data_IF_303099662168
#
_entry.id   IF_303099662168
#
_cell.length_a   1.000
_cell.length_b   1.000
_cell.length_c   1.000
_cell.angle_alpha   90.00
_cell.angle_beta   90.00
_cell.angle_gamma   90.00
#
_symmetry.space_group_name_H-M   'P 1'
#
loop_
_entity.id
_entity.type
_entity.pdbx_description
1 polymer ?
#
# COMPACT_ATOMS: atom_id res chain seq x y z
N UNK A 1 32.10 32.24 24.47
CA UNK A 1 31.10 33.34 24.86
C UNK A 1 29.83 33.79 24.04
N UNK A 2 29.06 33.32 23.19
CA UNK A 2 28.12 33.27 24.64
C UNK A 2 26.72 32.53 23.84
N UNK A 3 26.47 32.03 24.84
CA UNK A 3 25.74 30.20 24.87
C UNK A 3 23.83 30.87 25.27
N UNK A 4 22.56 31.41 24.16
CA UNK A 4 21.73 31.30 24.28
C UNK A 4 20.51 31.02 22.94
N UNK A 5 20.34 29.84 23.04
CA UNK A 5 19.13 29.58 22.31
C UNK A 5 18.74 27.84 22.26
N UNK A 6 18.88 27.44 23.68
CA UNK A 6 17.91 26.47 23.72
C UNK A 6 16.63 27.26 24.52
N UNK A 7 15.88 26.86 23.50
CA UNK A 7 14.15 27.17 23.95
C UNK A 7 13.80 25.88 24.59
N UNK A 8 13.20 26.29 25.75
CA UNK A 8 12.63 25.02 26.20
C UNK A 8 11.99 23.87 25.61
N UNK A 9 12.57 22.73 25.77
CA UNK A 9 11.71 21.79 25.40
C UNK A 9 10.68 21.11 26.33
N UNK A 10 9.61 21.72 25.35
CA UNK A 10 7.88 21.42 25.68
C UNK A 10 7.98 19.78 25.89
N UNK A 11 7.48 20.18 26.95
CA UNK A 11 6.40 18.44 27.02
C UNK A 11 6.12 17.63 26.21
N UNK A 12 6.90 16.72 25.60
CA UNK A 12 7.41 15.60 24.71
C UNK A 12 6.35 15.64 23.72
N UNK A 13 6.27 15.70 22.43
CA UNK A 13 5.58 15.86 21.41
C UNK A 13 5.54 14.22 21.57
N UNK A 14 4.19 13.67 21.90
CA UNK A 14 3.88 12.13 21.76
C UNK A 14 4.87 11.67 20.65
N UNK A 15 5.86 11.40 20.60
CA UNK A 15 6.07 10.08 19.55
C UNK A 15 4.70 9.23 18.80
N UNK A 16 4.07 9.86 18.21
CA UNK A 16 3.09 9.27 17.40
C UNK A 16 3.54 7.92 16.60
N UNK A 17 3.31 7.16 17.49
CA UNK A 17 3.31 5.85 17.04
C UNK A 17 2.91 5.42 15.50
N UNK A 18 2.15 6.04 14.50
CA UNK A 18 2.31 6.65 13.45
C UNK A 18 3.86 6.51 12.20
N UNK A 19 5.02 7.19 13.06
CA UNK A 19 6.01 7.62 12.31
C UNK A 19 6.91 6.08 12.32
N UNK A 20 6.50 4.79 12.83
CA UNK A 20 7.03 3.18 12.74
C UNK A 20 6.12 2.59 12.30
N UNK A 21 5.77 2.43 10.64
CA UNK A 21 5.13 1.96 10.35
C UNK A 21 5.41 0.50 10.42
N UNK A 22 3.90 0.10 11.14
CA UNK A 22 3.31 -1.27 11.09
C UNK A 22 3.08 -1.66 9.57
N UNK A 23 3.14 -2.83 8.98
CA UNK A 23 2.90 -3.27 7.67
C UNK A 23 2.08 -3.28 7.52
N UNK A 24 1.11 -3.00 7.15
CA UNK A 24 -0.57 -2.82 6.52
C UNK A 24 -0.96 -4.27 5.52
N UNK A 25 -0.08 -5.37 5.57
CA UNK A 25 -0.12 -6.16 4.44
C UNK A 25 -1.23 -6.52 3.61
N UNK A 26 -2.26 -7.38 4.74
CA UNK A 26 -3.53 -7.66 4.13
C UNK A 26 -4.36 -6.52 4.16
N UNK A 27 -4.25 -5.17 4.80
CA UNK A 27 -5.22 -4.38 4.71
C UNK A 27 -4.32 -3.52 3.02
N UNK A 28 -3.24 -3.53 2.69
CA UNK A 28 -2.83 -2.71 1.55
C UNK A 28 -3.79 -3.77 0.42
N UNK A 29 -3.19 -4.90 0.46
CA UNK A 29 -4.14 -5.64 -0.83
C UNK A 29 -5.03 -6.17 -0.87
N UNK A 30 -6.54 -6.27 0.34
CA UNK A 30 -7.67 -6.18 0.51
C UNK A 30 -8.53 -5.09 0.47
N UNK A 31 -7.69 -4.02 0.97
CA UNK A 31 -8.86 -2.64 0.74
C UNK A 31 -8.50 -2.18 -0.85
N UNK A 32 -7.49 -2.26 -1.62
CA UNK A 32 -6.62 -1.93 -2.80
C UNK A 32 -7.64 -2.60 -3.59
N UNK A 33 -8.04 -4.48 -3.60
CA UNK A 33 -8.53 -5.38 -3.78
C UNK A 33 -10.19 -4.94 -4.08
N UNK A 34 -10.51 -4.74 -2.86
CA UNK A 34 -11.92 -4.40 -2.44
C UNK A 34 -12.54 -3.18 -2.86
N UNK A 35 -11.37 -1.93 -3.19
CA UNK A 35 -11.95 -1.16 -4.33
C UNK A 35 -12.03 -0.88 -5.53
N UNK A 36 -11.08 -1.63 -5.96
CA UNK A 36 -11.46 -2.17 -7.64
C UNK A 36 -12.35 -3.53 -7.33
N UNK A 37 -12.83 -3.88 -6.64
CA UNK A 37 -13.51 -4.91 -7.09
C UNK A 37 -15.44 -4.19 -6.70
N UNK A 38 -15.23 -3.31 -6.39
CA UNK A 38 -16.26 -2.32 -5.50
C UNK A 38 -16.90 -1.83 -7.05
N UNK A 39 -15.36 -1.09 -7.49
CA UNK A 39 -15.33 -0.48 -8.87
C UNK A 39 -16.09 -1.07 -10.56
N UNK A 40 -15.48 -2.53 -10.35
CA UNK A 40 -15.73 -3.46 -11.36
C UNK A 40 -17.43 -3.29 -11.28
N UNK A 41 -17.87 -3.59 -10.25
CA UNK A 41 -19.31 -3.43 -10.35
C UNK A 41 -20.14 -2.95 -11.16
N UNK A 42 -19.27 -1.45 -11.02
CA UNK A 42 -20.22 -0.11 -11.56
C UNK A 42 -19.47 0.40 -12.85
N UNK A 43 -18.91 -0.61 -13.51
CA UNK A 43 -17.93 -0.72 -14.90
C UNK A 43 -17.92 -2.00 -15.37
N UNK A 44 -18.53 -2.11 -16.40
CA UNK A 44 -18.33 -3.39 -17.05
C UNK A 44 -16.75 -3.48 -17.54
N UNK A 45 -15.73 -2.69 -17.21
CA UNK A 45 -14.05 -3.06 -17.49
C UNK A 45 -13.61 -3.66 -16.72
N UNK A 46 -12.95 -5.01 -17.72
CA UNK A 46 -12.32 -6.15 -17.05
C UNK A 46 -11.14 -5.85 -16.22
N UNK A 47 -11.03 -6.06 -14.91
CA UNK A 47 -10.10 -5.63 -14.36
C UNK A 47 -9.30 -6.67 -13.52
N UNK A 48 -7.52 -6.58 -14.19
CA UNK A 48 -7.50 -7.37 -13.57
C UNK A 48 -6.25 -7.77 -12.43
N UNK A 49 -7.02 -8.10 -11.41
CA UNK A 49 -7.22 -7.49 -9.89
C UNK A 49 -5.92 -7.84 -9.34
N UNK A 50 -4.70 -8.81 -10.53
CA UNK A 50 -3.11 -9.27 -10.06
C UNK A 50 -2.38 -7.70 -9.98
N UNK A 51 -2.91 -6.95 -10.99
CA UNK A 51 -2.08 -5.60 -11.71
C UNK A 51 -2.11 -4.79 -10.17
N UNK A 52 -3.81 -5.16 -9.78
CA UNK A 52 -4.25 -3.86 -8.14
C UNK A 52 -3.50 -4.37 -7.32
N UNK A 53 -3.14 -5.89 -6.69
CA UNK A 53 -2.50 -6.26 -5.99
C UNK A 53 -1.05 -6.29 -5.56
N UNK A 54 -0.37 -6.03 -6.78
CA UNK A 54 1.18 -5.78 -7.05
C UNK A 54 0.96 -4.79 -6.91
N UNK A 55 0.31 -3.34 -7.34
CA UNK A 55 0.59 -2.36 -7.47
C UNK A 55 0.33 -2.04 -5.55
N UNK A 56 -0.58 -2.93 -5.22
CA UNK A 56 -1.10 -2.40 -3.70
C UNK A 56 0.13 -2.51 -2.94
N UNK A 57 1.33 -3.86 -3.34
CA UNK A 57 2.33 -3.62 -2.21
C UNK A 57 3.88 -3.20 -3.13
N UNK A 58 3.56 -2.84 -4.40
CA UNK A 58 4.66 -2.27 -4.79
C UNK A 58 5.62 -1.17 -4.10
N UNK A 59 5.38 -0.44 -3.86
CA UNK A 59 6.13 1.02 -3.04
C UNK A 59 6.59 0.59 -1.38
N UNK A 60 6.01 -0.58 -0.66
CA UNK A 60 6.78 -1.53 0.25
C UNK A 60 7.78 -2.20 -0.51
N UNK A 61 7.51 -3.32 -1.32
CA UNK A 61 8.56 -4.08 -2.06
C UNK A 61 10.14 -2.82 -2.75
N UNK A 62 9.49 -2.04 -2.73
CA UNK A 62 10.83 -0.98 -3.53
C UNK A 62 11.74 -0.37 -1.99
N UNK A 63 10.87 0.03 -1.58
CA UNK A 63 11.27 1.52 -0.46
C UNK A 63 11.90 0.43 1.20
N UNK A 64 10.94 -0.73 1.53
CA UNK A 64 11.61 -1.34 2.55
C UNK A 64 12.86 -2.17 2.78
N UNK A 65 13.39 -2.79 1.81
CA UNK A 65 14.36 -3.44 1.02
C UNK A 65 15.81 -2.50 1.11
N UNK A 66 15.39 -1.50 0.52
CA UNK A 66 16.10 -0.23 0.56
C UNK A 66 16.33 0.60 1.44
N UNK A 67 15.37 0.69 2.51
CA UNK A 67 15.45 1.67 3.60
C UNK A 67 16.65 0.40 4.90
N UNK A 68 16.05 -0.53 4.54
CA UNK A 68 17.01 -1.48 5.62
C UNK A 68 18.35 -2.08 5.08
N UNK A 69 18.42 -1.76 4.13
CA UNK A 69 20.29 -1.83 3.50
C UNK A 69 20.87 -0.47 3.77
N UNK A 70 20.23 0.54 3.78
CA UNK A 70 20.72 2.09 3.36
C UNK A 70 20.68 2.50 4.65
N UNK A 71 19.85 1.77 5.98
CA UNK A 71 19.85 2.87 6.85
C UNK A 71 18.65 4.13 6.77
N UNK A 72 17.94 4.22 6.29
CA UNK A 72 16.95 4.78 5.95
C UNK A 72 15.60 4.67 6.28
N UNK A 73 14.59 5.79 6.65
CA UNK A 73 13.36 5.26 6.58
C UNK A 73 12.69 4.66 5.50
N UNK A 74 11.80 4.02 5.58
CA UNK A 74 10.97 3.05 4.96
C UNK A 74 10.00 3.27 4.15
N UNK A 75 10.01 4.57 4.01
CA UNK A 75 9.22 5.48 2.79
C UNK A 75 9.90 6.22 2.18
N UNK A 76 10.66 5.88 0.78
CA UNK A 76 11.60 6.42 -0.16
C UNK A 76 10.82 6.74 -1.44
N UNK A 77 11.47 6.62 -2.19
CA UNK A 77 10.70 6.97 -3.80
C UNK A 77 9.66 6.41 -4.38
N UNK A 78 9.68 4.93 -3.63
CA UNK A 78 8.22 4.33 -4.19
C UNK A 78 7.07 5.20 -3.49
N UNK A 79 7.38 6.14 -2.65
CA UNK A 79 6.00 6.42 -1.68
C UNK A 79 5.76 7.61 -1.80
N UNK A 80 6.42 8.01 -3.32
CA UNK A 80 6.23 9.40 -3.90
C UNK A 80 5.03 9.58 -4.89
N UNK A 81 4.55 11.12 -4.93
CA UNK A 81 3.52 11.44 -6.00
C UNK A 81 4.38 11.31 -6.92
N UNK A 82 5.65 11.67 -7.16
CA UNK A 82 6.77 11.34 -8.68
C UNK A 82 6.21 10.01 -9.01
N UNK A 83 6.46 8.68 -7.96
CA UNK A 83 6.77 7.32 -8.54
C UNK A 83 5.24 7.13 -8.92
N UNK A 84 4.29 7.34 -8.17
CA UNK A 84 2.48 7.11 -8.27
C UNK A 84 2.24 7.53 -9.97
N UNK A 85 2.42 8.91 -10.25
CA UNK A 85 2.56 9.46 -11.00
C UNK A 85 3.51 9.07 -12.68
N UNK A 86 4.70 8.77 -11.97
CA UNK A 86 5.42 7.64 -13.20
C UNK A 86 4.43 6.53 -13.68
N UNK A 87 4.18 5.88 -12.86
CA UNK A 87 3.44 4.32 -13.05
C UNK A 87 2.27 4.98 -14.12
N UNK A 88 1.52 6.18 -13.54
CA UNK A 88 0.29 6.05 -14.08
C UNK A 88 0.19 6.59 -15.41
N UNK A 89 1.53 7.62 -15.59
CA UNK A 89 2.29 8.03 -16.90
C UNK A 89 2.31 6.97 -18.35
N UNK A 90 2.88 5.45 -17.48
CA UNK A 90 3.08 4.77 -18.51
C UNK A 90 1.67 4.18 -19.07
N UNK A 91 0.44 4.62 -18.31
CA UNK A 91 -0.51 3.71 -19.07
C UNK A 91 -1.21 4.55 -20.33
N UNK A 92 -0.43 5.75 -20.36
CA UNK A 92 -0.48 6.46 -21.57
C UNK A 92 -0.15 5.87 -22.89
N UNK A 93 0.53 4.98 -22.83
CA UNK A 93 1.51 4.50 -23.60
C UNK A 93 0.09 2.79 -24.11
N UNK A 94 -0.15 3.03 -25.33
CA UNK A 94 -1.23 1.83 -25.54
C UNK A 94 -0.94 0.45 -25.38
N UNK A 95 -0.04 0.20 -25.36
CA UNK A 95 0.51 -1.36 -25.17
C UNK A 95 0.86 -1.64 -23.28
N UNK A 96 0.94 -0.47 -22.53
CA UNK A 96 1.00 -0.76 -20.98
C UNK A 96 -0.18 0.38 -20.59
N UNK A 97 -1.49 0.15 -21.29
CA UNK A 97 -2.75 1.03 -20.49
C UNK A 97 -2.42 0.33 -19.37
N UNK A 98 -2.80 -1.29 -19.23
CA UNK A 98 -2.55 -1.86 -17.79
C UNK A 98 -2.62 -1.95 -16.76
N UNK A 99 -0.72 -0.72 -16.82
CA UNK A 99 -0.58 -0.11 -16.01
C UNK A 99 -1.29 0.87 -15.05
N UNK A 100 -2.16 1.26 -15.19
CA UNK A 100 -3.23 2.34 -14.69
C UNK A 100 -3.71 1.33 -13.77
N UNK A 101 -3.83 0.08 -13.48
CA UNK A 101 -4.20 -0.45 -12.62
C UNK A 101 -3.33 -0.79 -11.75
N UNK A 102 -1.93 -0.85 -11.56
CA UNK A 102 -0.91 -1.12 -10.71
C UNK A 102 -0.43 0.33 -10.41
N UNK A 103 -0.80 1.64 -11.02
CA UNK A 103 -0.77 2.86 -10.37
C UNK A 103 -2.34 2.95 -9.22
N UNK A 104 -3.83 2.36 -9.87
CA UNK A 104 -4.11 2.36 -8.89
C UNK A 104 -3.98 1.55 -7.26
N UNK A 105 -3.33 0.21 -7.53
CA UNK A 105 -3.04 -0.25 -6.57
C UNK A 105 -2.10 0.32 -5.67
N UNK A 106 -0.81 0.93 -6.07
CA UNK A 106 0.06 2.35 -5.57
C UNK A 106 -1.21 3.46 -5.04
N UNK A 107 -1.79 4.17 -5.55
CA UNK A 107 -2.91 5.42 -5.18
C UNK A 107 -3.23 4.65 -3.60
N UNK A 108 -3.97 2.99 -3.93
CA UNK A 108 -4.39 3.04 -2.91
C UNK A 108 -3.40 2.90 -1.25
N UNK A 109 -2.35 2.16 -1.90
CA UNK A 109 -1.17 2.42 -1.05
C UNK A 109 -0.83 3.41 -0.12
N UNK A 110 -0.56 4.35 -1.16
CA UNK A 110 -0.06 5.74 -0.55
C UNK A 110 -1.56 6.44 0.25
N UNK A 111 -3.04 6.31 -0.13
CA UNK A 111 -4.02 6.46 0.57
C UNK A 111 -3.74 5.97 2.05
N UNK A 112 -3.47 4.68 2.01
CA UNK A 112 -3.86 3.87 3.28
C UNK A 112 -2.21 4.37 4.28
N UNK A 113 -1.69 4.68 3.74
CA UNK A 113 -0.29 4.89 4.47
C UNK A 113 -0.42 6.23 4.97
N UNK A 114 -1.18 6.98 4.48
CA UNK A 114 -1.80 7.96 4.83
C UNK A 114 -0.37 9.28 4.60
N UNK A 115 0.10 9.02 3.51
CA UNK A 115 1.46 9.47 2.76
C UNK A 115 1.92 11.04 3.07
N UNK A 116 0.29 11.89 2.52
CA UNK A 116 0.16 13.27 3.14
C UNK A 116 1.01 13.86 4.55
N UNK A 117 1.05 13.19 5.46
CA UNK A 117 1.55 13.18 7.04
C UNK A 117 2.71 13.42 6.94
N UNK A 118 3.66 12.53 5.50
CA UNK A 118 5.27 12.98 5.69
C UNK A 118 5.03 13.94 4.32
N UNK A 119 5.10 15.07 4.30
CA UNK A 119 5.07 16.00 2.94
C UNK A 119 6.35 16.01 2.41
N UNK A 120 7.57 16.08 2.97
CA UNK A 120 9.02 15.68 2.36
C UNK A 120 9.12 14.87 1.03
N UNK A 121 8.57 13.67 1.61
CA UNK A 121 8.21 12.29 0.75
C UNK A 121 7.25 11.99 0.00
N UNK A 122 6.23 13.02 0.32
CA UNK A 122 4.32 12.96 -0.35
C UNK A 122 4.85 14.07 -1.78
N UNK A 123 5.91 15.22 -1.70
CA UNK A 123 5.79 16.24 -2.72
C UNK A 123 7.25 16.19 -3.34
N UNK A 124 7.66 14.68 -3.03
CA UNK A 124 9.64 15.23 -3.23
C UNK A 124 9.64 14.62 -4.78
N UNK A 125 10.62 15.59 -5.73
CA UNK A 125 11.69 16.07 -4.67
C UNK A 125 11.30 17.72 -4.83
N UNK A 126 10.09 18.57 -4.48
CA UNK A 126 9.91 19.66 -4.57
C UNK A 126 10.66 20.34 -2.92
N UNK A 127 10.44 19.69 -1.70
CA UNK A 127 10.68 20.08 -0.40
C UNK A 127 12.04 19.65 -0.21
N UNK A 128 13.01 19.00 -1.12
CA UNK A 128 14.44 18.52 -1.05
C UNK A 128 14.87 17.57 -1.25
N UNK A 129 15.88 16.94 -1.41
CA UNK A 129 16.01 15.28 -2.27
C UNK A 129 17.02 14.40 -1.03
N UNK A 130 16.47 14.69 0.26
CA UNK A 130 17.18 13.73 1.64
C UNK A 130 15.99 13.41 2.04
N UNK A 131 16.07 12.00 2.62
CA UNK A 131 15.11 11.52 3.24
C UNK A 131 15.72 11.27 4.76
N UNK A 132 14.64 11.56 5.65
CA UNK A 132 14.88 11.51 7.09
C UNK A 132 15.83 9.69 7.36
N UNK A 133 17.06 9.73 8.07
CA UNK A 133 17.69 8.73 8.31
C UNK A 133 16.86 7.95 9.63
N UNK A 134 15.96 7.45 9.79
CA UNK A 134 15.42 6.56 10.64
C UNK A 134 15.23 4.86 10.42
N UNK A 135 16.13 4.49 11.42
CA UNK A 135 16.77 3.05 11.07
C UNK A 135 15.25 2.25 11.83
N UNK A 136 14.55 1.09 11.29
CA UNK A 136 13.67 0.37 11.30
C UNK A 136 13.98 -0.11 12.40
N UNK A 137 13.46 0.28 13.28
CA UNK A 137 12.71 -0.98 14.45
C UNK A 137 11.59 -2.15 14.67
N UNK A 138 12.52 -3.57 14.50
CA UNK A 138 11.05 -4.62 14.55
C UNK A 138 10.53 -4.26 15.91
N UNK A 139 10.61 -4.33 17.45
CA UNK A 139 10.06 -4.31 18.33
C UNK A 139 9.27 -2.89 17.73
N UNK A 140 9.46 -2.01 18.04
CA UNK A 140 8.37 -0.66 17.40
C UNK A 140 6.90 -1.38 16.45
N UNK A 141 7.67 -2.10 15.16
CA UNK A 141 6.72 -2.90 14.27
C UNK A 141 5.93 -3.83 15.02
N UNK A 142 6.37 -4.67 15.37
CA UNK A 142 5.79 -5.66 16.15
C UNK A 142 4.40 -5.18 17.41
N UNK A 143 5.04 -3.83 18.29
CA UNK A 143 4.08 -3.07 19.68
C UNK A 143 2.88 -2.44 18.59
N UNK A 144 3.25 -1.65 17.22
CA UNK A 144 2.04 -1.27 16.31
C UNK A 144 1.54 -2.22 15.73
N UNK A 145 1.81 -3.50 15.38
CA UNK A 145 0.93 -4.64 14.50
C UNK A 145 -0.27 -5.17 15.87
N UNK A 146 0.58 -5.30 17.06
CA UNK A 146 -0.21 -6.11 18.21
C UNK A 146 -0.55 -5.24 19.00
N UNK A 147 -0.95 -3.86 19.14
CA UNK A 147 -1.20 -2.65 19.57
C UNK A 147 -2.31 -1.86 19.40
N UNK A 148 -1.43 -1.40 18.11
CA UNK A 148 -2.54 -0.12 17.42
C UNK A 148 -3.63 -0.70 17.02
N UNK A 149 -4.88 -0.44 17.11
CA UNK A 149 -6.21 -0.52 16.73
C UNK A 149 -6.71 -0.12 15.73
N UNK A 150 -5.70 0.89 14.63
CA UNK A 150 -5.90 1.08 13.60
C UNK A 150 -5.26 0.44 12.66
N UNK A 151 -4.00 0.09 13.19
CA UNK A 151 -3.17 -1.30 12.08
C UNK A 151 -4.38 -2.40 12.27
N UNK A 152 -4.76 -2.99 13.15
CA UNK A 152 -5.25 -4.14 13.21
C UNK A 152 -6.64 -4.24 12.68
N UNK A 153 -7.36 -2.98 12.55
CA UNK A 153 -8.75 -2.82 11.83
C UNK A 153 -8.48 -3.05 10.37
N UNK A 154 -7.24 -2.20 10.13
CA UNK A 154 -7.05 -2.20 8.30
C UNK A 154 -6.32 -3.81 7.70
N UNK A 155 -5.98 -4.25 8.88
CA UNK A 155 -5.48 -5.75 8.74
C UNK A 155 -6.86 -6.69 8.37
N UNK A 156 -7.59 -6.77 9.69
CA UNK A 156 -8.81 -7.62 9.93
C UNK A 156 -9.64 -7.08 8.18
N UNK A 157 -10.02 -5.80 7.95
CA UNK A 157 -10.75 -5.45 6.96
C UNK A 157 -10.31 -5.91 5.46
N UNK A 158 -8.90 -5.58 5.25
CA UNK A 158 -8.09 -6.19 4.04
C UNK A 158 -8.44 -7.79 4.31
N UNK A 159 -7.89 -8.17 5.47
CA UNK A 159 -7.98 -10.07 5.28
C UNK A 159 -9.70 -10.57 5.03
N UNK A 160 -10.57 -9.76 5.51
CA UNK A 160 -12.11 -9.58 5.68
C UNK A 160 -12.31 -10.17 3.75
N UNK A 161 -12.09 -8.93 2.72
CA UNK A 161 -12.09 -8.19 1.58
C UNK A 161 -11.53 -9.15 0.77
N UNK A 162 -10.10 -9.77 1.01
CA UNK A 162 -9.39 -11.05 0.54
C UNK A 162 -10.57 -12.11 0.45
N UNK A 163 -10.56 -12.69 1.88
CA UNK A 163 -11.57 -13.80 1.62
C UNK A 163 -12.96 -13.56 0.93
N UNK A 164 -13.39 -13.03 1.34
CA UNK A 164 -15.06 -12.61 0.58
C UNK A 164 -14.66 -12.55 -0.80
N UNK A 165 -13.67 -11.90 -1.27
CA UNK A 165 -13.75 -11.78 -2.82
C UNK A 165 -13.32 -13.49 -3.17
N UNK A 166 -12.46 -14.16 -2.43
CA UNK A 166 -11.90 -15.64 -3.05
C UNK A 166 -13.23 -16.41 -2.95
N UNK A 167 -13.54 -16.17 -1.64
CA UNK A 167 -15.52 -16.90 -2.03
C UNK A 167 -16.06 -16.56 -2.67
N UNK A 168 -16.67 -15.47 -2.67
CA UNK A 168 -17.39 -14.88 -4.26
C UNK A 168 -17.33 -15.34 -5.96
N UNK A 169 -15.66 -15.71 -5.76
CA UNK A 169 -15.48 -16.19 -7.32
C UNK A 169 -14.66 -17.46 -7.15
N UNK A 170 -14.91 -18.37 -5.99
CA UNK A 170 -14.83 -19.95 -6.04
C UNK A 170 -13.87 -19.90 -5.34
N UNK A 171 -12.40 -19.28 -5.54
CA UNK A 171 -11.65 -19.77 -5.38
C UNK A 171 -11.25 -20.53 -3.63
N UNK A 172 -11.64 -21.62 -3.76
CA UNK A 172 -11.99 -22.44 -1.96
C UNK A 172 -11.10 -23.39 -2.47
N UNK A 173 -9.93 -23.59 -3.72
CA UNK A 173 -8.49 -24.89 -4.04
C UNK A 173 -7.13 -24.25 -4.42
N UNK A 174 -6.47 -24.18 -3.64
CA UNK A 174 -5.20 -24.11 -4.39
C UNK A 174 -4.74 -24.23 -5.49
N UNK A 175 -5.16 -25.09 -6.67
CA UNK A 175 -5.34 -25.42 -7.84
C UNK A 175 -6.24 -23.61 -8.50
N UNK A 176 -7.61 -23.46 -7.78
CA UNK A 176 -7.99 -22.23 -8.46
C UNK A 176 -7.18 -20.52 -8.21
N UNK A 177 -6.48 -21.06 -6.45
CA UNK A 177 -5.91 -19.80 -6.40
C UNK A 177 -4.06 -19.89 -7.25
N UNK A 178 -3.57 -20.67 -7.69
CA UNK A 178 -2.66 -20.76 -8.40
C UNK A 178 -3.02 -20.69 -9.92
N UNK A 179 -4.27 -21.15 -10.02
CA UNK A 179 -4.86 -20.23 -11.67
C UNK A 179 -4.73 -18.79 -11.50
N UNK A 180 -5.42 -18.46 -10.16
CA UNK A 180 -6.11 -17.04 -10.75
C UNK A 180 -4.51 -16.25 -10.87
N UNK A 181 -3.37 -16.63 -9.68
CA UNK A 181 -1.83 -15.93 -9.63
C UNK A 181 -1.61 -16.09 -11.05
N UNK A 182 -1.58 -16.90 -11.63
CA UNK A 182 -0.83 -17.48 -13.14
C UNK A 182 -1.64 -16.69 -13.95
N UNK A 183 -3.09 -16.51 -14.31
CA UNK A 183 -3.53 -16.07 -15.46
C UNK A 183 -4.55 -15.07 -15.19
N UNK A 184 -4.56 -14.96 -13.97
CA UNK A 184 -6.15 -13.65 -13.80
C UNK A 184 -7.10 -13.98 -13.67
N UNK A 185 -7.47 -15.72 -14.23
CA UNK A 185 -8.48 -16.43 -14.68
C UNK A 185 -9.55 -16.74 -13.06
N UNK A 186 -10.54 -15.79 -13.19
CA UNK A 186 -11.66 -16.29 -11.99
C UNK A 186 -12.05 -17.72 -12.16
N UNK A 187 -12.44 -18.74 -11.41
CA UNK A 187 -13.29 -19.29 -11.68
C UNK A 187 -15.16 -19.11 -12.12
N UNK A 188 -15.11 -19.96 -13.28
CA UNK A 188 -16.50 -20.13 -13.60
C UNK A 188 -17.45 -20.17 -12.32
N UNK A 189 -18.52 -18.73 -12.48
CA UNK A 189 -19.46 -18.87 -11.03
C UNK A 189 -20.46 -20.07 -11.32
N UNK A 190 -20.66 -20.98 -10.17
CA UNK A 190 -22.21 -22.01 -10.13
C UNK A 190 -23.08 -21.64 -11.08
N UNK A 191 -24.00 -22.24 -11.77
CA UNK A 191 -24.97 -21.50 -12.74
C UNK A 191 -26.07 -20.83 -11.68
N UNK A 192 -26.32 -19.72 -11.38
CA UNK A 192 -27.43 -19.54 -10.70
C UNK A 192 -27.10 -17.77 -9.91
N UNK A 193 -25.47 -17.57 -9.84
CA UNK A 193 -25.26 -16.26 -9.39
C UNK A 193 -25.17 -15.06 -10.24
N UNK A 194 -25.90 -13.98 -9.85
CA UNK A 194 -26.33 -12.90 -10.48
C UNK A 194 -24.77 -11.91 -10.55
N UNK A 195 -24.44 -11.50 -11.64
CA UNK A 195 -23.31 -10.15 -12.00
C UNK A 195 -23.58 -8.89 -11.41
#
# INVERSE_FOLDING_TARGET
MDAACFGPQGPSRAFRPREVSATFLLGHLGIGLGLAWLLSWRSPARIDYRLVLFGAILPDLIDKPLGYVLGFQTRLWAHTFLFLFAILALSFVPSLRTWRLVGFGVATHLLLDEIWDLPKVFWYPAYGWTFPAVPFSTDVWFEALLHDPYVQFGEIAGAILLIAFAWVHGIRSWGAFRAFLRHGTLPPLPSGTLR
#
